data_IF_286002153137
#
_entry.id   IF_286002153137
#
_cell.length_a   1.000
_cell.length_b   1.000
_cell.length_c   1.000
_cell.angle_alpha   90.00
_cell.angle_beta   90.00
_cell.angle_gamma   90.00
#
_symmetry.space_group_name_H-M   'P 1'
#
loop_
_entity.id
_entity.type
_entity.pdbx_description
1 polymer ?
#
# COMPACT_ATOMS: atom_id res chain seq x y z
N UNK A 1 -11.46 -14.27 1.30
CA UNK A 1 -11.99 -13.87 1.76
C UNK A 1 -12.06 -12.54 1.25
N UNK A 2 -13.36 -11.83 1.51
CA UNK A 2 -13.42 -10.79 0.86
C UNK A 2 -13.85 -8.95 1.78
N UNK A 3 -13.91 -7.94 1.59
CA UNK A 3 -14.08 -6.83 1.57
C UNK A 3 -12.94 -6.38 2.72
N UNK A 4 -12.28 -5.69 3.96
CA UNK A 4 -11.56 -5.18 4.63
C UNK A 4 -11.20 -6.26 5.69
N UNK A 5 -10.28 -6.48 5.64
CA UNK A 5 -9.88 -7.66 7.22
C UNK A 5 -8.71 -6.96 7.85
N UNK A 6 -8.04 -7.14 9.41
CA UNK A 6 -7.15 -7.44 9.61
C UNK A 6 -6.41 -8.95 10.03
N UNK A 7 -5.10 -8.78 9.29
CA UNK A 7 -4.16 -10.29 9.72
C UNK A 7 -3.48 -9.90 10.55
N UNK A 8 -3.50 -10.92 11.41
CA UNK A 8 -2.75 -11.50 12.75
C UNK A 8 -1.95 -12.55 12.11
N UNK A 9 -0.71 -12.42 13.62
CA UNK A 9 -0.14 -13.84 12.91
C UNK A 9 0.75 -13.32 11.88
N UNK A 10 0.84 -14.32 10.98
CA UNK A 10 1.66 -14.83 10.00
C UNK A 10 0.89 -13.92 8.54
N UNK A 11 -0.40 -13.47 8.85
CA UNK A 11 -1.60 -12.86 8.10
C UNK A 11 -2.11 -14.05 7.80
N UNK A 12 -2.27 -15.48 8.74
CA UNK A 12 -3.36 -16.53 8.64
C UNK A 12 -4.53 -16.43 9.18
N UNK A 13 -4.30 -15.14 9.97
CA UNK A 13 -5.66 -14.88 10.95
C UNK A 13 -6.08 -13.96 10.52
N UNK A 14 -7.34 -14.07 9.85
CA UNK A 14 -7.95 -13.04 9.30
C UNK A 14 -9.53 -12.47 10.00
N UNK A 15 -9.77 -11.24 10.84
CA UNK A 15 -10.61 -10.91 11.14
C UNK A 15 -11.18 -9.36 10.18
N UNK A 16 -12.68 -9.46 10.02
CA UNK A 16 -13.03 -8.65 9.56
C UNK A 16 -12.78 -7.15 9.84
N UNK A 17 -12.69 -6.43 9.43
CA UNK A 17 -12.66 -4.96 9.72
C UNK A 17 -13.92 -4.11 9.10
N UNK A 18 -14.39 -3.23 9.71
CA UNK A 18 -15.49 -2.40 9.67
C UNK A 18 -14.75 -1.19 8.48
N UNK A 19 -15.46 -1.61 6.84
CA UNK A 19 -14.49 -0.29 6.29
C UNK A 19 -16.37 -0.17 5.44
N UNK A 20 -15.99 1.27 4.64
CA UNK A 20 -17.40 2.18 4.35
C UNK A 20 -17.15 2.33 3.43
N UNK A 21 -18.16 3.15 2.57
CA UNK A 21 -17.67 3.85 0.98
C UNK A 21 -16.96 3.11 0.26
N UNK A 22 -16.14 3.76 -0.91
CA UNK A 22 -14.96 3.15 -1.85
C UNK A 22 -13.61 3.90 -1.58
N UNK A 23 -12.31 2.87 -2.25
CA UNK A 23 -11.08 3.41 -1.91
C UNK A 23 -10.77 3.05 -3.22
N UNK A 24 -10.43 4.39 -4.20
CA UNK A 24 -10.09 3.88 -5.39
C UNK A 24 -8.43 4.32 -5.26
N UNK A 25 -7.73 3.25 -6.21
CA UNK A 25 -6.64 2.91 -6.19
C UNK A 25 -6.05 2.92 -8.24
N UNK A 26 -4.78 3.67 -7.81
CA UNK A 26 -4.21 3.08 -8.87
C UNK A 26 -2.50 2.52 -8.68
N UNK A 27 -2.78 1.09 -9.49
CA UNK A 27 -1.63 0.70 -9.40
C UNK A 27 -0.72 0.76 -10.71
N UNK A 28 0.50 0.80 -10.14
CA UNK A 28 1.82 0.53 -10.98
C UNK A 28 2.25 -0.60 -10.90
N UNK A 29 2.09 -1.60 -11.87
CA UNK A 29 3.17 -2.93 -11.61
C UNK A 29 4.92 -1.99 -12.29
N UNK A 30 5.23 -3.00 -12.26
CA UNK A 30 7.14 -3.16 -12.71
C UNK A 30 7.04 -4.59 -13.50
N UNK A 31 8.08 -3.92 -14.71
CA UNK A 31 8.22 -5.30 -15.72
C UNK A 31 9.35 -6.22 -14.70
N UNK A 32 9.89 -5.79 -13.62
CA UNK A 32 10.76 -6.19 -13.17
C UNK A 32 10.54 -6.80 -11.88
N UNK A 33 11.07 -7.89 -11.31
CA UNK A 33 10.44 -8.58 -10.12
C UNK A 33 11.42 -7.86 -9.18
N UNK A 34 11.07 -7.78 -8.01
CA UNK A 34 11.72 -7.66 -6.48
C UNK A 34 11.39 -8.95 -5.35
N UNK A 35 12.70 -9.21 -5.37
CA UNK A 35 12.83 -10.44 -4.37
C UNK A 35 12.48 -10.42 -2.92
N UNK A 36 11.31 -10.66 -3.04
CA UNK A 36 10.53 -10.57 -1.21
C UNK A 36 11.46 -11.02 -0.44
N UNK A 37 12.29 -12.08 -0.03
CA UNK A 37 13.92 -12.52 0.97
C UNK A 37 14.73 -11.01 0.92
N UNK A 38 14.75 -10.35 -0.23
CA UNK A 38 16.24 -9.54 -0.17
C UNK A 38 15.71 -8.48 0.47
N UNK A 39 14.25 -7.99 0.56
CA UNK A 39 13.52 -6.68 0.70
C UNK A 39 13.53 -7.36 2.30
N UNK A 40 13.32 -8.29 3.00
CA UNK A 40 13.27 -8.23 4.64
C UNK A 40 14.49 -8.49 5.10
N UNK A 41 15.64 -8.96 3.91
CA UNK A 41 17.30 -8.46 4.67
C UNK A 41 17.33 -7.60 4.64
N UNK A 42 16.90 -6.33 3.53
CA UNK A 42 17.24 -5.08 4.23
C UNK A 42 16.63 -4.55 4.86
N UNK A 43 15.20 -4.69 5.29
CA UNK A 43 14.27 -4.48 6.78
C UNK A 43 15.90 -4.76 7.74
N UNK A 44 15.78 -5.94 8.10
CA UNK A 44 16.59 -6.31 8.92
C UNK A 44 17.98 -5.42 9.22
N UNK A 45 18.92 -5.17 7.88
CA UNK A 45 20.12 -4.40 7.90
C UNK A 45 19.66 -3.26 8.36
N UNK A 46 18.78 -2.45 7.87
CA UNK A 46 18.53 -1.04 8.17
C UNK A 46 18.23 -0.41 9.60
N UNK A 47 17.34 -1.53 10.37
CA UNK A 47 16.98 -1.91 11.54
C UNK A 47 18.33 -2.16 12.66
N UNK A 48 18.70 -3.00 12.09
CA UNK A 48 20.53 -3.01 12.56
C UNK A 48 21.18 -1.78 12.57
N UNK A 49 21.33 -1.04 11.27
CA UNK A 49 22.39 0.07 11.71
C UNK A 49 21.89 1.30 12.35
N UNK A 50 20.45 1.37 12.30
CA UNK A 50 19.51 2.81 13.13
C UNK A 50 19.97 2.32 15.05
N UNK A 51 20.77 0.96 15.16
CA UNK A 51 20.85 0.49 16.59
C UNK A 51 19.38 0.35 17.29
N UNK A 52 18.00 -0.30 16.53
CA UNK A 52 17.30 -0.98 16.98
C UNK A 52 17.59 -2.12 17.60
N UNK A 53 18.47 -2.13 18.59
CA UNK A 53 19.21 -2.74 19.69
C UNK A 53 17.79 -3.89 20.57
N UNK A 54 18.12 -5.01 20.81
CA UNK A 54 17.52 -6.52 21.72
C UNK A 54 16.91 -5.41 22.72
N UNK A 55 16.95 -4.39 23.35
CA UNK A 55 16.12 -4.05 24.33
C UNK A 55 15.28 -3.28 23.89
N UNK A 56 14.57 -2.60 22.52
CA UNK A 56 13.80 -1.80 22.69
C UNK A 56 11.95 -3.13 22.41
N UNK A 57 11.48 -2.34 22.89
CA UNK A 57 9.94 -2.74 23.58
C UNK A 57 9.45 -3.61 21.69
N UNK A 58 9.01 -4.72 21.41
CA UNK A 58 8.58 -5.60 20.23
C UNK A 58 7.99 -4.57 19.49
N UNK A 59 7.67 -3.90 18.78
CA UNK A 59 7.25 -3.17 17.57
C UNK A 59 5.55 -3.95 17.92
N UNK A 60 4.75 -2.83 18.33
CA UNK A 60 3.17 -2.97 18.39
C UNK A 60 2.74 -3.26 17.16
N UNK A 61 2.51 -5.07 17.20
CA UNK A 61 2.14 -5.23 15.64
C UNK A 61 0.39 -5.08 15.30
N UNK A 62 0.04 -4.33 16.74
CA UNK A 62 -1.21 -3.48 15.78
C UNK A 62 -1.30 -2.34 15.13
N UNK A 63 -2.70 -2.73 13.91
CA UNK A 63 -3.06 -1.79 13.42
C UNK A 63 -3.55 -0.53 13.84
N UNK A 64 -2.72 0.22 13.27
CA UNK A 64 -3.16 1.87 13.98
C UNK A 64 -4.25 2.41 13.91
N UNK A 65 -5.35 2.78 14.86
CA UNK A 65 -5.94 3.28 14.92
C UNK A 65 -6.81 4.45 14.10
N UNK A 66 -5.94 5.37 13.78
CA UNK A 66 -6.17 5.94 12.41
C UNK A 66 -6.61 5.54 11.07
N UNK A 67 -5.79 4.32 11.00
CA UNK A 67 -6.11 3.67 9.90
C UNK A 67 -8.07 2.83 9.47
N UNK A 68 -7.71 2.65 10.86
CA UNK A 68 -8.69 1.92 11.10
C UNK A 68 -10.40 2.72 11.23
N UNK A 69 -10.33 3.97 11.81
CA UNK A 69 -10.91 5.32 11.81
C UNK A 69 -11.26 5.80 10.24
N UNK A 70 -10.23 6.04 9.33
CA UNK A 70 -9.96 6.41 7.99
C UNK A 70 -11.09 5.28 7.24
N UNK A 71 -10.95 4.21 7.68
CA UNK A 71 -11.46 3.16 6.78
C UNK A 71 -13.10 2.91 7.53
N UNK A 72 -13.47 3.59 8.59
CA UNK A 72 -14.97 3.69 8.74
C UNK A 72 -15.62 4.64 8.74
N UNK A 73 -15.00 5.40 8.37
CA UNK A 73 -15.26 6.41 7.84
C UNK A 73 -15.73 6.68 6.00
N UNK A 74 -14.78 5.85 5.56
CA UNK A 74 -14.51 5.63 4.19
C UNK A 74 -14.31 7.06 3.45
N UNK A 75 -13.26 7.63 4.13
CA UNK A 75 -12.57 9.17 3.91
C UNK A 75 -11.17 8.69 3.63
N UNK A 76 -10.83 8.76 1.89
CA UNK A 76 -9.44 8.92 1.44
C UNK A 76 -8.53 9.37 2.16
N UNK A 77 -8.75 10.45 2.59
CA UNK A 77 -8.10 11.75 2.88
C UNK A 77 -7.96 11.36 4.36
N UNK A 78 -8.12 11.26 5.17
CA UNK A 78 -7.86 10.21 6.28
C UNK A 78 -6.86 9.47 6.06
N UNK A 79 -7.52 8.50 5.24
CA UNK A 79 -6.69 6.99 4.95
C UNK A 79 -4.93 7.05 4.43
N UNK A 80 -5.12 8.64 3.24
CA UNK A 80 -4.14 8.79 3.01
C UNK A 80 -2.64 9.67 3.87
N UNK A 81 -3.05 10.03 5.11
CA UNK A 81 -2.74 10.54 6.51
C UNK A 81 -2.54 8.96 7.00
N UNK A 82 -2.50 8.46 6.84
CA UNK A 82 -2.32 7.03 7.93
C UNK A 82 -1.87 5.47 7.54
N UNK A 83 -1.52 5.60 6.17
CA UNK A 83 -1.42 4.24 5.36
C UNK A 83 0.26 4.55 5.30
N UNK A 84 0.67 3.23 5.61
CA UNK A 84 1.92 3.31 5.46
C UNK A 84 2.43 1.58 4.92
N UNK A 85 4.14 1.50 4.95
CA UNK A 85 4.04 0.37 4.58
C UNK A 85 5.45 0.00 5.54
N UNK A 86 5.93 -0.48 6.36
CA UNK A 86 6.90 -1.25 6.64
C UNK A 86 8.40 -1.51 5.71
N UNK A 87 7.92 -2.38 5.16
CA UNK A 87 8.55 -2.66 3.68
C UNK A 87 9.42 -1.51 2.80
N UNK A 88 8.89 -0.06 2.94
CA UNK A 88 8.62 0.61 1.92
C UNK A 88 10.71 1.31 1.47
N UNK A 89 10.85 1.63 2.69
CA UNK A 89 11.87 1.74 2.82
C UNK A 89 13.24 0.99 2.19
N UNK A 90 12.82 -0.18 2.81
CA UNK A 90 13.87 -1.27 2.48
C UNK A 90 13.33 -2.09 0.94
N UNK A 91 12.38 -1.14 0.42
CA UNK A 91 12.08 -1.62 -0.91
C UNK A 91 12.98 -0.41 -2.42
N UNK A 92 12.74 0.54 -1.48
CA UNK A 92 13.06 2.22 -1.87
C UNK A 92 14.47 1.72 -2.30
N UNK A 93 15.20 1.30 -1.28
CA UNK A 93 16.80 1.23 -1.24
C UNK A 93 17.12 -0.17 -2.49
N UNK A 94 16.36 -0.90 -3.00
CA UNK A 94 17.27 -2.03 -3.48
C UNK A 94 16.63 -1.25 -4.99
N UNK A 95 14.84 -0.51 -5.23
CA UNK A 95 14.56 -0.21 -5.86
C UNK A 95 13.93 1.34 -6.10
N UNK A 96 15.08 2.23 -6.35
CA UNK A 96 15.13 3.52 -6.27
C UNK A 96 13.82 4.15 -6.85
N UNK A 97 13.99 3.38 -8.03
CA UNK A 97 12.99 3.82 -9.33
C UNK A 97 11.52 3.84 -8.77
N UNK A 98 10.75 3.27 -7.82
CA UNK A 98 9.42 2.92 -7.06
C UNK A 98 9.60 4.34 -6.56
N UNK A 99 10.41 5.15 -5.80
CA UNK A 99 10.19 6.55 -5.43
C UNK A 99 9.49 7.36 -6.63
N UNK A 100 10.41 7.70 -7.25
CA UNK A 100 10.05 8.04 -8.83
C UNK A 100 8.19 8.16 -9.40
N UNK A 101 8.03 6.77 -8.69
CA UNK A 101 6.56 6.14 -8.83
C UNK A 101 5.92 6.61 -8.43
N UNK A 102 6.26 6.92 -7.41
CA UNK A 102 5.03 7.51 -6.18
C UNK A 102 5.00 8.76 -6.42
N UNK A 103 6.07 9.59 -5.85
CA UNK A 103 6.08 10.70 -6.44
C UNK A 103 5.54 11.44 -7.95
N UNK A 104 5.81 10.36 -9.01
CA UNK A 104 5.37 11.12 -10.55
C UNK A 104 3.44 10.98 -9.82
N UNK A 105 3.17 9.93 -9.03
CA UNK A 105 1.37 9.45 -9.12
C UNK A 105 1.05 10.30 -8.37
N UNK A 106 1.81 11.04 -7.26
CA UNK A 106 1.37 12.24 -5.92
C UNK A 106 0.55 13.64 -6.80
N UNK A 107 2.14 13.98 -8.04
CA UNK A 107 2.40 15.06 -8.93
C UNK A 107 1.15 15.19 -10.24
N UNK A 108 0.74 13.85 -10.08
CA UNK A 108 -0.48 13.53 -10.70
C UNK A 108 -1.94 14.04 -10.16
N UNK A 109 -1.99 14.10 -8.99
CA UNK A 109 -3.46 14.18 -7.68
C UNK A 109 -3.61 12.85 -7.14
N UNK A 110 -2.60 11.86 -7.13
CA UNK A 110 -2.75 11.28 -6.16
C UNK A 110 -2.60 11.68 -4.41
N UNK A 111 -3.30 11.26 -4.13
CA UNK A 111 -3.65 11.25 -2.32
C UNK A 111 -2.38 11.21 -1.80
N UNK A 112 -1.71 9.87 -2.06
CA UNK A 112 -0.80 8.77 -1.49
C UNK A 112 -0.28 7.91 -2.09
N UNK A 113 1.14 7.40 -2.28
CA UNK A 113 1.52 6.36 -2.99
C UNK A 113 2.76 5.50 -1.92
N UNK A 114 2.13 4.36 -1.99
CA UNK A 114 2.55 3.09 -1.38
C UNK A 114 3.33 2.12 -2.19
N UNK A 115 4.58 1.51 -1.52
CA UNK A 115 5.23 0.26 -2.35
C UNK A 115 3.47 -0.92 -1.46
N UNK A 116 3.16 -1.50 -2.65
CA UNK A 116 2.40 -2.84 -2.34
C UNK A 116 3.13 -4.09 -1.97
N UNK A 117 2.84 -4.36 -0.54
CA UNK A 117 3.50 -5.58 0.13
C UNK A 117 5.52 -5.15 -0.01
N UNK A 118 5.88 -6.30 -0.32
CA UNK A 118 7.78 -5.84 -0.72
C UNK A 118 8.17 -5.58 -2.17
N UNK A 119 6.73 -5.33 -2.96
CA UNK A 119 7.32 -4.45 -4.13
C UNK A 119 7.15 -5.25 -5.36
N UNK A 120 7.48 -5.42 -6.16
CA UNK A 120 7.74 -3.57 -7.22
C UNK A 120 6.63 -2.86 -7.15
N UNK A 121 4.72 -3.56 -6.69
CA UNK A 121 3.71 -2.76 -7.25
C UNK A 121 3.62 -1.58 -6.40
N UNK A 122 3.79 -0.29 -7.29
CA UNK A 122 3.40 0.84 -6.18
C UNK A 122 1.89 1.06 -6.46
N UNK A 123 1.13 1.10 -5.23
CA UNK A 123 -0.06 1.92 -5.25
C UNK A 123 -0.54 3.16 -4.55
N UNK A 124 -1.32 3.71 -5.58
CA UNK A 124 -1.31 5.37 -5.20
C UNK A 124 -3.08 5.42 -5.03
N UNK A 125 -3.19 5.92 -3.72
CA UNK A 125 -4.60 6.51 -3.48
C UNK A 125 -4.78 7.51 -3.91
N UNK A 126 -6.61 7.57 -4.35
CA UNK A 126 -6.95 8.79 -4.91
C UNK A 126 -8.23 8.92 -4.42
N UNK A 127 -8.61 10.49 -4.58
CA UNK A 127 -9.90 10.75 -3.61
C UNK A 127 -11.07 10.22 -4.55
N UNK A 128 -10.95 9.78 -5.64
CA UNK A 128 -12.41 9.30 -6.42
C UNK A 128 -11.76 8.72 -7.33
N UNK A 129 -12.97 7.85 -7.97
CA UNK A 129 -12.66 7.24 -9.29
C UNK A 129 -12.69 8.34 -10.53
N UNK A 130 -12.74 9.23 -10.39
CA UNK A 130 -12.45 10.56 -11.36
C UNK A 130 -11.16 10.75 -11.31
N UNK A 131 -10.70 11.08 -9.95
CA UNK A 131 -9.29 11.65 -9.68
C UNK A 131 -8.41 10.30 -10.27
N UNK A 132 -8.50 9.14 -9.63
CA UNK A 132 -7.74 8.28 -10.35
C UNK A 132 -7.73 7.41 -11.87
N UNK A 133 -8.86 8.27 -12.57
CA UNK A 133 -8.85 8.35 -13.92
C UNK A 133 -7.86 9.49 -14.69
N UNK A 134 -7.77 10.91 -13.83
CA UNK A 134 -6.73 11.79 -14.51
C UNK A 134 -5.42 10.97 -14.13
N UNK A 135 -5.04 10.60 -12.55
CA UNK A 135 -3.90 9.87 -12.23
C UNK A 135 -3.26 8.95 -13.06
N UNK A 136 -4.36 7.84 -13.63
CA UNK A 136 -3.93 6.67 -14.41
C UNK A 136 -3.24 7.42 -16.01
N UNK A 137 -3.93 8.62 -16.38
CA UNK A 137 -3.84 8.92 -17.54
C UNK A 137 -2.57 9.69 -18.11
N UNK A 138 -2.63 10.56 -16.84
CA UNK A 138 -0.97 11.18 -16.75
C UNK A 138 0.04 10.42 -16.97
N UNK A 139 -0.33 9.40 -16.04
CA UNK A 139 0.94 8.16 -16.22
C UNK A 139 0.84 7.51 -16.77
N UNK A 140 0.55 6.84 -18.01
CA UNK A 140 0.36 6.83 -18.99
C UNK A 140 1.25 7.59 -20.29
N UNK A 141 1.02 9.28 -20.07
CA UNK A 141 1.62 9.79 -21.25
C UNK A 141 3.01 9.85 -20.61
N UNK A 142 2.96 9.37 -19.27
CA UNK A 142 4.83 9.37 -19.42
C UNK A 142 5.29 7.82 -18.95
N UNK A 143 4.16 7.12 -20.31
CA UNK A 143 4.88 5.51 -20.57
C UNK A 143 4.99 4.80 -19.36
N UNK A 144 4.27 4.97 -18.22
CA UNK A 144 4.01 4.29 -16.86
C UNK A 144 2.68 3.26 -17.22
N UNK A 145 2.61 2.05 -17.71
CA UNK A 145 1.27 1.13 -17.79
C UNK A 145 0.84 1.18 -16.00
N UNK A 146 -0.63 1.22 -16.36
CA UNK A 146 -1.31 1.35 -15.04
C UNK A 146 -2.44 0.84 -15.15
N UNK A 147 -3.40 0.49 -13.61
CA UNK A 147 -4.60 -0.18 -13.54
C UNK A 147 -5.22 0.73 -12.25
N UNK A 148 -6.19 1.13 -13.00
CA UNK A 148 -7.15 1.75 -11.71
C UNK A 148 -8.02 0.33 -11.19
N UNK A 149 -8.39 0.17 -9.59
CA UNK A 149 -9.24 -0.54 -9.27
C UNK A 149 -9.58 0.05 -7.90
N UNK A 150 -10.08 -0.62 -7.26
CA UNK A 150 -10.97 -0.34 -6.13
C UNK A 150 -11.63 -1.21 -5.14
N UNK A 151 -11.53 -0.68 -3.81
CA UNK A 151 -12.18 -1.85 -2.90
C UNK A 151 -12.99 -1.35 -2.11
N UNK A 152 -13.80 -1.76 -0.93
CA UNK A 152 -13.59 -2.95 -0.90
C UNK A 152 -14.29 -4.07 -1.64
N UNK A 153 -13.85 -5.31 -2.12
CA UNK A 153 -15.33 -5.88 -2.62
C UNK A 153 -15.09 -7.34 -2.43
N UNK A 154 -16.49 -7.78 -3.11
CA UNK A 154 -16.67 -9.28 -2.32
C UNK A 154 -15.50 -10.33 -2.55
N UNK A 155 -15.64 -11.50 -1.84
CA UNK A 155 -14.29 -12.50 -1.80
C UNK A 155 -14.87 -13.72 -3.30
N UNK A 156 -14.41 -14.23 -3.20
CA UNK A 156 -14.56 -15.38 -3.88
C UNK A 156 -15.78 -15.99 -4.10
N UNK A 157 -16.85 -16.21 -5.05
CA UNK A 157 -17.98 -16.84 -4.54
C UNK A 157 -18.24 -17.51 -6.14
N UNK A 158 -18.85 -18.56 -5.62
CA UNK A 158 -19.25 -20.14 -6.70
C UNK A 158 -20.35 -19.09 -7.58
N UNK A 159 -20.14 -19.30 -8.95
CA UNK A 159 -21.53 -18.56 -9.52
C UNK A 159 -22.20 -19.81 -9.83
N UNK A 160 -23.93 -19.98 -9.63
CA UNK A 160 -24.31 -21.28 -9.90
C UNK A 160 -24.95 -20.54 -11.52
#
# INVERSE_FOLDING_TARGET
HGGTAVGTGRGDQLNPALARGRFDWVLVPSDEGLSTPVVYARLDALRDAEGALADDPPLSLEVPAPVLQALRSGDPDLLSESIYNDLQEAALHERPELETTILRGIHAGALQGIVSGSGPTVALLCASPEGAQEVQSLLREHGLESLHVHGPVPGARILA
#
